data_IF_787876267965
#
_entry.id   IF_787876267965
#
_cell.length_a   1.000
_cell.length_b   1.000
_cell.length_c   1.000
_cell.angle_alpha   90.00
_cell.angle_beta   90.00
_cell.angle_gamma   90.00
#
_symmetry.space_group_name_H-M   'P 1'
#
loop_
_entity.id
_entity.type
_entity.pdbx_description
1 polymer ?
#
# COMPACT_ATOMS: atom_id res chain seq x y z
N UNK A 1 8.73 23.71 2.17
CA UNK A 1 8.03 22.60 2.33
C UNK A 1 7.23 22.72 1.62
N UNK A 2 6.50 22.27 0.36
CA UNK A 2 5.12 22.12 -0.11
C UNK A 2 4.63 20.69 0.47
N UNK A 3 3.44 21.03 1.15
CA UNK A 3 2.25 20.12 1.31
C UNK A 3 1.29 20.18 0.48
N UNK A 4 1.32 19.30 -0.42
CA UNK A 4 0.12 18.60 -1.44
C UNK A 4 -1.27 17.53 -0.74
N UNK A 5 -2.22 18.54 -0.35
CA UNK A 5 -2.85 18.03 0.15
C UNK A 5 -4.34 17.36 -0.72
N UNK A 6 -4.39 16.45 -0.51
CA UNK A 6 -5.63 15.94 -1.51
C UNK A 6 -6.57 14.98 -0.45
N UNK A 7 -6.30 14.89 0.66
CA UNK A 7 -7.08 14.38 1.19
C UNK A 7 -6.28 12.65 1.34
N UNK A 8 -5.59 12.51 0.66
CA UNK A 8 -5.72 10.94 -0.03
C UNK A 8 -3.81 10.85 -0.11
N UNK A 9 -3.26 9.30 0.55
CA UNK A 9 -2.51 9.14 0.05
C UNK A 9 -3.01 8.04 -1.35
N UNK A 10 -2.76 6.57 -1.18
CA UNK A 10 -2.92 5.65 -2.41
C UNK A 10 -4.45 5.66 -2.10
N UNK A 11 -4.84 5.41 -0.95
CA UNK A 11 -6.61 5.54 -0.17
C UNK A 11 -6.39 6.80 0.59
N UNK A 12 -7.46 6.78 1.02
CA UNK A 12 -8.12 7.87 2.27
C UNK A 12 -7.16 7.80 3.27
N UNK A 13 -6.40 9.10 3.49
CA UNK A 13 -5.88 9.31 4.71
C UNK A 13 -6.45 9.21 6.09
N UNK A 14 -6.01 8.59 7.06
CA UNK A 14 -6.78 8.36 8.26
C UNK A 14 -6.15 8.36 9.44
N UNK A 15 -6.19 8.53 10.60
CA UNK A 15 -5.73 9.61 12.34
C UNK A 15 -6.16 10.65 12.61
N UNK A 16 -5.15 11.07 13.57
CA UNK A 16 -5.50 12.54 14.06
C UNK A 16 -5.15 13.81 13.23
N UNK A 17 -3.89 13.41 12.87
CA UNK A 17 -3.50 14.73 12.09
C UNK A 17 -4.16 14.81 10.35
N UNK A 18 -4.79 14.21 9.56
CA UNK A 18 -5.63 13.59 8.71
C UNK A 18 -6.89 14.86 9.25
N UNK A 19 -7.25 14.22 10.44
CA UNK A 19 -8.68 14.73 11.10
C UNK A 19 -8.28 16.59 11.23
N UNK A 20 -7.32 17.12 11.51
CA UNK A 20 -6.71 17.94 12.33
C UNK A 20 -6.57 18.91 10.57
N UNK A 21 -5.67 18.66 9.66
CA UNK A 21 -5.80 19.16 8.51
C UNK A 21 -7.16 19.22 7.17
N UNK A 22 -8.24 18.35 7.58
CA UNK A 22 -9.53 18.36 7.40
C UNK A 22 -10.10 19.86 7.88
N UNK A 23 -10.50 19.64 9.03
CA UNK A 23 -10.69 20.56 10.14
C UNK A 23 -10.17 22.30 9.69
N UNK A 24 -9.28 22.48 9.61
CA UNK A 24 -8.51 23.57 8.65
C UNK A 24 -8.99 23.81 7.90
N UNK A 25 -9.03 22.64 6.42
CA UNK A 25 -9.44 23.10 5.22
C UNK A 25 -11.11 23.56 5.20
N UNK A 26 -12.21 22.78 6.45
CA UNK A 26 -13.68 22.81 6.59
C UNK A 26 -13.83 24.48 7.47
N UNK A 27 -12.90 24.62 7.65
CA UNK A 27 -13.57 25.92 8.46
C UNK A 27 -14.20 27.49 7.86
N UNK A 28 -15.52 27.08 8.13
CA UNK A 28 -16.38 28.02 7.79
C UNK A 28 -16.06 29.19 7.75
N UNK A 29 -15.26 29.72 8.95
CA UNK A 29 -14.48 31.05 9.56
C UNK A 29 -13.31 31.97 8.26
N UNK A 30 -12.67 30.96 7.86
CA UNK A 30 -11.82 30.81 6.91
C UNK A 30 -12.30 31.60 5.63
N UNK A 31 -13.01 29.88 5.24
CA UNK A 31 -13.74 31.36 3.78
C UNK A 31 -14.43 32.02 3.92
N UNK A 32 -14.96 32.30 4.48
CA UNK A 32 -16.25 33.28 5.00
C UNK A 32 -15.17 35.13 4.73
N UNK A 33 -14.24 34.68 6.10
CA UNK A 33 -12.95 35.57 6.06
C UNK A 33 -12.47 36.23 4.77
N UNK A 34 -12.18 34.96 3.73
CA UNK A 34 -11.33 35.35 2.70
C UNK A 34 -12.07 36.11 1.58
N UNK A 35 -13.41 35.44 1.69
CA UNK A 35 -13.98 36.23 0.69
C UNK A 35 -14.50 38.23 0.73
N UNK A 36 -14.68 37.59 1.75
CA UNK A 36 -15.48 39.31 2.68
C UNK A 36 -14.30 40.07 2.81
N UNK A 37 -12.91 39.96 3.19
CA UNK A 37 -12.05 40.19 2.78
C UNK A 37 -11.49 41.35 1.71
N UNK A 38 -11.06 40.26 0.68
CA UNK A 38 -11.18 40.42 -0.52
C UNK A 38 -11.79 41.28 -1.62
N UNK A 39 -13.15 41.41 -0.80
CA UNK A 39 -14.46 42.20 -1.68
C UNK A 39 -14.21 43.61 -0.85
N UNK A 40 -13.72 43.89 0.21
CA UNK A 40 -13.53 45.23 0.79
C UNK A 40 -12.22 45.43 0.53
N UNK A 41 -11.33 44.62 0.13
CA UNK A 41 -9.84 45.33 -0.42
C UNK A 41 -9.84 45.89 -2.00
N UNK A 42 -10.66 45.58 -2.31
CA UNK A 42 -10.47 46.10 -3.39
C UNK A 42 -11.84 47.42 -4.21
N UNK A 43 -12.36 48.04 -2.99
CA UNK A 43 -12.73 49.34 -3.09
C UNK A 43 -12.10 50.30 -2.15
N UNK A 44 -10.92 50.31 -2.00
CA UNK A 44 -9.68 51.33 -1.52
C UNK A 44 -8.87 51.58 -2.11
N UNK A 45 -9.02 53.16 -3.03
CA UNK A 45 -8.31 53.23 -3.97
C UNK A 45 -6.86 53.60 -3.09
N UNK A 46 -5.33 53.57 -3.40
CA UNK A 46 -4.50 53.96 -3.11
C UNK A 46 -4.35 54.40 -1.35
N UNK A 47 -3.86 53.35 -1.19
CA UNK A 47 -3.22 54.36 0.84
C UNK A 47 -1.66 53.40 0.79
N UNK A 48 -1.15 53.78 1.20
CA UNK A 48 0.80 53.46 1.20
C UNK A 48 0.97 52.05 2.05
N UNK A 49 2.17 51.82 1.76
CA UNK A 49 2.90 51.19 2.13
C UNK A 49 2.97 50.40 3.85
N UNK A 50 2.66 51.77 5.05
CA UNK A 50 2.83 51.84 6.15
C UNK A 50 1.46 51.13 6.45
N UNK A 51 0.26 51.82 5.72
CA UNK A 51 -0.92 50.38 6.34
C UNK A 51 -0.71 49.34 5.92
N UNK A 52 -0.54 48.27 5.19
CA UNK A 52 -0.01 46.99 4.69
C UNK A 52 0.57 46.55 6.21
N UNK A 53 1.57 47.02 6.37
CA UNK A 53 2.40 46.61 7.45
C UNK A 53 0.95 46.38 9.16
N UNK A 54 0.24 47.86 9.14
CA UNK A 54 -0.41 47.39 10.38
C UNK A 54 -1.31 46.52 9.68
N UNK A 55 -1.69 46.31 8.56
CA UNK A 55 -2.97 45.50 8.03
C UNK A 55 -2.29 43.62 8.48
N UNK A 56 -1.32 43.91 7.99
CA UNK A 56 0.22 42.55 8.16
C UNK A 56 -0.04 42.27 9.46
N UNK A 57 0.30 43.01 10.55
CA UNK A 57 0.60 42.94 11.86
C UNK A 57 -0.71 42.73 12.62
N UNK A 58 -1.92 43.45 12.37
CA UNK A 58 -3.32 42.93 12.97
C UNK A 58 -3.78 41.56 12.18
N UNK A 59 -3.51 41.54 10.67
CA UNK A 59 -3.86 39.99 10.15
C UNK A 59 -3.48 38.67 10.92
N UNK A 60 -1.61 38.70 11.22
CA UNK A 60 -1.18 37.97 12.36
C UNK A 60 -1.89 37.49 13.50
N UNK A 61 -2.31 38.69 13.97
CA UNK A 61 -2.47 38.90 15.84
C UNK A 61 -4.41 38.21 15.65
N UNK A 62 -4.89 38.87 14.78
CA UNK A 62 -6.26 38.29 14.78
C UNK A 62 -6.07 36.61 13.94
N UNK A 63 -5.54 36.30 12.95
CA UNK A 63 -5.05 34.76 13.11
C UNK A 63 -4.43 34.10 14.39
N UNK A 64 -3.34 34.69 15.22
CA UNK A 64 -3.04 33.81 15.97
C UNK A 64 -4.32 33.74 17.65
N UNK A 65 -5.55 34.62 17.19
CA UNK A 65 -6.60 34.67 18.51
C UNK A 65 -7.71 33.64 17.72
N UNK A 66 -7.66 33.84 16.00
CA UNK A 66 -8.71 32.70 15.60
C UNK A 66 -8.37 31.57 15.13
N UNK A 67 -7.27 31.18 15.33
CA UNK A 67 -6.10 29.60 15.42
C UNK A 67 -5.11 29.69 16.04
N UNK A 68 -5.57 29.03 17.33
CA UNK A 68 -4.17 27.76 18.08
C UNK A 68 -3.16 27.94 17.09
N UNK A 69 -2.06 28.14 17.33
CA UNK A 69 -0.93 27.78 16.36
C UNK A 69 -1.04 26.33 15.19
N UNK A 70 -1.45 26.73 14.09
CA UNK A 70 -0.94 25.59 13.56
C UNK A 70 -0.28 24.37 13.76
N UNK A 71 0.01 22.75 14.23
CA UNK A 71 0.62 22.12 14.28
C UNK A 71 1.92 22.42 13.78
N UNK A 72 2.20 23.13 12.28
CA UNK A 72 3.62 22.97 11.34
C UNK A 72 3.99 24.52 11.85
N UNK A 73 3.61 25.50 12.59
CA UNK A 73 4.14 26.38 13.34
C UNK A 73 4.48 26.27 14.67
N UNK A 74 3.91 25.29 15.25
CA UNK A 74 4.92 25.15 16.42
C UNK A 74 6.34 23.94 16.40
N UNK A 75 6.12 23.55 15.27
CA UNK A 75 7.50 22.59 14.25
C UNK A 75 7.92 23.92 14.04
N UNK A 76 8.06 25.53 13.86
CA UNK A 76 8.93 26.39 13.40
C UNK A 76 8.84 26.55 12.47
N UNK A 77 7.84 26.15 11.64
CA UNK A 77 7.84 26.75 9.84
C UNK A 77 6.99 27.86 10.32
N UNK A 78 7.13 28.89 8.88
CA UNK A 78 6.14 29.77 8.79
C UNK A 78 5.52 29.09 7.67
N UNK A 79 4.18 29.30 7.78
CA UNK A 79 2.92 28.42 7.37
C UNK A 79 1.88 29.64 6.31
N UNK A 80 1.72 28.88 5.13
CA UNK A 80 1.15 29.46 3.83
C UNK A 80 0.00 28.93 3.57
N UNK A 81 -1.09 28.91 3.30
CA UNK A 81 -2.56 28.33 3.00
C UNK A 81 -3.39 27.91 4.17
N UNK A 82 -4.05 27.40 3.68
CA UNK A 82 -4.21 26.45 2.38
C UNK A 82 -4.70 27.27 1.48
N UNK A 83 -3.96 27.08 -0.09
CA UNK A 83 -3.88 27.75 -1.20
C UNK A 83 -4.42 26.57 -2.43
N UNK A 84 -5.71 26.51 -3.00
CA UNK A 84 -5.91 26.14 -4.36
C UNK A 84 -4.65 25.54 -5.35
N UNK A 85 -4.58 24.17 -5.27
CA UNK A 85 -3.64 23.86 -5.74
C UNK A 85 -3.57 24.13 -7.52
N UNK A 86 -4.56 24.64 -7.69
CA UNK A 86 -5.73 24.49 -9.25
C UNK A 86 -5.33 25.76 -9.99
N UNK A 87 -4.95 26.82 -8.53
CA UNK A 87 -4.98 28.16 -9.11
C UNK A 87 -3.51 28.24 -9.45
N UNK A 88 -2.73 28.50 -10.80
CA UNK A 88 -1.77 28.82 -10.78
C UNK A 88 -1.20 29.89 -10.74
N UNK A 89 -1.54 30.91 -10.56
CA UNK A 89 -1.43 32.34 -10.29
C UNK A 89 -1.48 32.67 -9.09
N UNK A 90 -2.03 31.87 -7.92
CA UNK A 90 -2.06 31.79 -6.52
C UNK A 90 -0.95 31.04 -6.20
N UNK A 91 -0.61 29.80 -6.85
CA UNK A 91 1.05 29.37 -6.77
C UNK A 91 1.55 30.21 -6.76
N UNK A 92 2.15 30.80 -7.66
CA UNK A 92 3.05 31.92 -8.31
C UNK A 92 3.54 32.74 -7.37
N UNK A 93 2.32 32.87 -6.99
CA UNK A 93 2.30 34.64 -5.91
C UNK A 93 3.05 34.29 -4.31
N UNK A 94 2.44 32.87 -3.90
CA UNK A 94 3.02 32.42 -2.83
C UNK A 94 4.50 31.95 -3.13
N UNK A 95 4.85 31.48 -3.65
CA UNK A 95 6.24 31.26 -4.12
C UNK A 95 6.99 32.01 -4.01
N UNK A 96 6.98 32.79 -4.75
CA UNK A 96 7.62 34.25 -4.74
C UNK A 96 7.81 34.92 -3.61
N UNK A 97 6.52 34.73 -2.51
CA UNK A 97 6.90 35.87 -1.17
C UNK A 97 7.14 34.73 -0.35
N UNK A 98 7.54 33.10 -0.66
CA UNK A 98 7.88 32.13 0.24
C UNK A 98 9.59 32.57 -0.01
N UNK A 99 9.97 32.71 -1.21
CA UNK A 99 11.34 32.76 -1.79
C UNK A 99 11.88 34.26 -0.63
N UNK A 100 11.08 35.22 -0.62
CA UNK A 100 11.52 36.54 -0.03
C UNK A 100 12.18 35.92 1.39
N UNK A 101 11.38 34.82 1.98
CA UNK A 101 11.79 34.98 3.49
C UNK A 101 13.10 33.83 3.86
N UNK A 102 14.18 34.39 4.46
CA UNK A 102 15.19 33.59 5.57
C UNK A 102 14.70 32.27 6.45
N UNK A 103 13.25 31.91 6.30
CA UNK A 103 13.26 30.96 7.62
C UNK A 103 12.63 29.94 6.10
N UNK A 104 12.11 28.76 7.89
CA UNK A 104 11.98 27.43 6.60
C UNK A 104 10.18 27.97 6.90
N UNK A 105 9.76 27.48 5.47
CA UNK A 105 8.40 27.88 5.06
C UNK A 105 7.64 26.66 4.29
N UNK A 106 6.87 26.56 5.00
CA UNK A 106 5.04 25.33 4.71
C UNK A 106 3.96 26.08 3.92
N UNK A 107 3.89 25.61 2.79
CA UNK A 107 3.04 26.07 1.57
C UNK A 107 2.01 24.75 1.60
N UNK A 108 1.17 24.78 2.09
CA UNK A 108 -0.16 23.58 2.24
C UNK A 108 -0.94 24.35 0.97
N UNK A 109 -1.02 23.23 0.26
CA UNK A 109 -2.05 23.17 -1.05
C UNK A 109 -2.71 22.41 -1.01
N UNK A 110 -4.58 22.73 -1.04
CA UNK A 110 -5.41 21.56 -1.80
C UNK A 110 -5.30 21.12 -2.58
N UNK A 111 -5.60 20.17 -3.39
CA UNK A 111 -5.52 19.94 -4.62
C UNK A 111 -6.63 18.45 -4.77
N UNK A 112 -7.27 18.61 -5.60
CA UNK A 112 -7.99 17.34 -6.18
C UNK A 112 -7.64 15.90 -7.44
N UNK A 113 -7.33 14.90 -6.00
CA UNK A 113 -6.68 14.03 -7.08
C UNK A 113 -7.39 13.38 -8.01
N UNK A 114 -6.51 13.25 -9.49
CA UNK A 114 -7.44 12.91 -10.79
C UNK A 114 -8.29 14.02 -11.58
N UNK A 115 -7.96 15.56 -10.89
CA UNK A 115 -8.47 16.73 -11.66
C UNK A 115 -7.98 16.64 -13.22
N UNK A 116 -9.50 16.85 -13.74
CA UNK A 116 -10.08 16.74 -14.96
C UNK A 116 -10.03 16.00 -15.67
N UNK A 117 -10.16 14.56 -15.11
CA UNK A 117 -10.93 13.41 -15.69
C UNK A 117 -11.89 12.87 -14.70
N UNK A 118 -13.43 12.85 -15.08
CA UNK A 118 -14.55 12.74 -14.17
C UNK A 118 -14.16 11.62 -13.62
N UNK A 119 -14.19 10.10 -14.28
CA UNK A 119 -13.65 8.76 -13.31
C UNK A 119 -12.65 8.47 -12.73
N UNK A 120 -11.51 9.49 -12.61
CA UNK A 120 -10.78 9.25 -11.61
C UNK A 120 -10.82 10.58 -10.00
N UNK A 121 -11.17 11.41 -10.88
CA UNK A 121 -11.96 12.66 -9.52
C UNK A 121 -13.04 11.80 -8.87
N UNK A 122 -13.81 10.37 -9.80
CA UNK A 122 -14.59 9.67 -8.74
C UNK A 122 -13.96 8.71 -8.16
N UNK A 123 -13.32 8.15 -8.65
CA UNK A 123 -12.60 6.82 -7.64
C UNK A 123 -10.93 7.05 -8.08
N UNK A 124 -10.34 7.71 -7.64
CA UNK A 124 -9.10 8.05 -7.36
C UNK A 124 -7.91 7.29 -6.81
N UNK A 125 -8.66 6.42 -6.20
CA UNK A 125 -7.86 5.30 -5.74
C UNK A 125 -7.91 4.24 -6.54
N UNK A 126 -8.75 3.78 -7.57
CA UNK A 126 -8.48 2.89 -8.66
C UNK A 126 -7.52 3.34 -9.85
N UNK A 127 -7.10 4.77 -10.06
CA UNK A 127 -6.28 5.77 -10.80
C UNK A 127 -5.48 6.08 -10.56
N UNK A 128 -4.83 5.43 -9.39
CA UNK A 128 -3.49 5.66 -8.53
C UNK A 128 -2.35 4.75 -9.36
N UNK A 129 -2.54 3.78 -9.97
CA UNK A 129 -1.50 2.47 -10.72
C UNK A 129 -3.02 1.90 -11.28
N UNK A 130 -3.50 2.55 -12.74
CA UNK A 130 -4.14 1.62 -13.09
C UNK A 130 -3.48 1.37 -14.76
N UNK A 131 -3.97 0.09 -15.03
CA UNK A 131 -3.35 -0.36 -16.47
C UNK A 131 -4.11 0.26 -17.19
N UNK A 132 -4.24 -0.52 -18.66
CA UNK A 132 -4.30 0.12 -19.91
C UNK A 132 -5.85 0.44 -19.50
N UNK A 133 -6.70 1.12 -19.96
CA UNK A 133 -8.10 0.98 -19.72
C UNK A 133 -9.13 1.43 -20.98
N UNK A 134 -10.09 1.80 -20.87
CA UNK A 134 -10.71 2.37 -21.65
C UNK A 134 -10.72 4.17 -21.32
N UNK A 135 -10.62 5.18 -22.21
CA UNK A 135 -10.60 6.39 -21.95
C UNK A 135 -12.02 7.17 -21.79
N UNK A 136 -12.97 6.48 -22.50
CA UNK A 136 -14.05 6.93 -22.37
C UNK A 136 -15.15 6.53 -21.16
N UNK A 137 -14.98 5.57 -20.41
CA UNK A 137 -15.76 4.77 -19.69
C UNK A 137 -15.42 4.77 -18.40
N UNK A 138 -13.61 4.65 -18.26
CA UNK A 138 -12.46 4.53 -17.16
C UNK A 138 -12.67 3.16 -17.28
N UNK A 139 -13.10 2.16 -17.39
CA UNK A 139 -12.92 0.54 -17.37
C UNK A 139 -11.74 -0.38 -17.48
N UNK A 140 -11.50 -0.53 -16.63
CA UNK A 140 -10.19 -1.34 -17.27
C UNK A 140 -10.32 -2.49 -17.79
N UNK A 141 -9.44 -2.78 -18.94
CA UNK A 141 -9.22 -3.56 -19.25
C UNK A 141 -8.85 -5.09 -19.44
N UNK A 142 -9.78 -5.87 -19.18
CA UNK A 142 -10.20 -7.55 -18.16
C UNK A 142 -8.37 -8.11 -18.57
N UNK A 143 -8.08 -8.93 -17.68
CA UNK A 143 -6.61 -8.90 -17.76
C UNK A 143 -6.53 -10.59 -16.90
N UNK A 144 -7.72 -11.14 -17.59
CA UNK A 144 -7.95 -12.46 -16.75
C UNK A 144 -7.98 -12.61 -15.42
N UNK A 145 -8.21 -14.10 -14.64
CA UNK A 145 -8.36 -13.96 -13.20
C UNK A 145 -6.79 -14.08 -12.58
N UNK A 146 -5.72 -13.54 -12.00
CA UNK A 146 -4.94 -13.11 -11.35
C UNK A 146 -4.48 -13.74 -10.06
N UNK A 147 -3.33 -13.54 -9.32
CA UNK A 147 -3.14 -13.84 -7.99
C UNK A 147 -3.40 -13.07 -7.10
N UNK A 148 -3.30 -12.25 -7.50
CA UNK A 148 -3.89 -11.11 -6.30
C UNK A 148 -5.37 -11.52 -5.52
N UNK A 149 -6.38 -11.69 -7.08
CA UNK A 149 -7.82 -11.58 -6.99
C UNK A 149 -8.34 -12.98 -6.26
N UNK A 150 -7.34 -14.27 -6.74
CA UNK A 150 -7.50 -15.43 -6.47
C UNK A 150 -7.17 -15.50 -4.78
N UNK A 151 -5.48 -15.02 -4.46
CA UNK A 151 -5.85 -14.73 -3.00
C UNK A 151 -6.85 -13.50 -2.19
N UNK A 152 -7.43 -13.03 -2.59
CA UNK A 152 -8.73 -12.32 -1.82
C UNK A 152 -9.98 -12.92 -1.90
N UNK A 153 -10.14 -13.46 -3.45
CA UNK A 153 -11.34 -14.74 -3.16
C UNK A 153 -11.21 -15.50 -1.57
N UNK A 154 -10.10 -16.47 -1.96
CA UNK A 154 -9.38 -17.21 -0.48
C UNK A 154 -9.85 -16.43 0.66
N UNK A 155 -9.55 -15.67 0.94
CA UNK A 155 -9.41 -15.20 1.56
C UNK A 155 -11.08 -14.50 2.60
N UNK A 156 -11.97 -14.43 1.42
CA UNK A 156 -13.24 -14.65 1.63
C UNK A 156 -13.71 -15.36 1.87
N UNK A 157 -13.52 -16.56 1.40
CA UNK A 157 -14.09 -17.80 1.83
C UNK A 157 -13.72 -18.48 2.73
N UNK A 158 -12.49 -18.25 3.36
CA UNK A 158 -12.06 -18.62 4.77
C UNK A 158 -12.41 -17.92 5.35
N UNK A 159 -12.65 -16.50 5.68
CA UNK A 159 -13.43 -15.39 6.23
C UNK A 159 -14.60 -15.74 6.72
N UNK A 160 -15.53 -16.82 6.12
CA UNK A 160 -17.23 -16.82 6.09
C UNK A 160 -16.81 -18.69 7.28
N UNK A 161 -15.94 -18.97 6.78
CA UNK A 161 -16.34 -20.36 7.77
C UNK A 161 -15.33 -19.67 8.85
N UNK A 162 -14.11 -19.03 9.09
CA UNK A 162 -13.82 -19.05 10.49
C UNK A 162 -13.69 -17.07 10.83
N UNK A 163 -14.37 -17.18 11.78
CA UNK A 163 -14.42 -15.65 12.53
C UNK A 163 -13.53 -15.05 12.98
N UNK A 164 -12.22 -15.71 13.35
CA UNK A 164 -11.10 -15.55 13.48
C UNK A 164 -10.06 -14.47 12.64
N UNK A 165 -10.35 -14.81 11.49
CA UNK A 165 -9.60 -14.46 10.51
C UNK A 165 -9.97 -12.90 10.15
N UNK A 166 -8.61 -12.12 10.03
CA UNK A 166 -8.65 -10.70 9.75
C UNK A 166 -7.41 -10.35 8.93
N UNK A 167 -7.71 -8.96 8.04
CA UNK A 167 -7.02 -9.01 7.13
C UNK A 167 -6.30 -7.80 7.31
N UNK A 168 -5.09 -7.33 7.09
CA UNK A 168 -4.50 -6.21 7.41
C UNK A 168 -3.47 -5.29 6.07
N UNK A 169 -3.51 -4.32 6.03
CA UNK A 169 -2.69 -4.30 4.49
C UNK A 169 -2.11 -2.70 4.91
N UNK A 170 -1.25 -1.89 4.14
CA UNK A 170 -0.23 -0.82 4.27
C UNK A 170 -0.73 0.10 2.43
N UNK A 171 -2.27 0.62 2.22
CA UNK A 171 -3.12 0.98 1.69
C UNK A 171 -2.82 0.80 0.19
N UNK A 172 -3.12 -0.91 0.09
CA UNK A 172 -2.54 -1.88 -1.10
C UNK A 172 -4.07 -2.56 -0.79
N UNK A 173 -4.90 -2.70 -0.66
CA UNK A 173 -6.10 -2.78 -0.63
C UNK A 173 -6.79 -3.25 -2.38
N UNK A 174 -6.51 -2.68 -3.10
CA UNK A 174 -7.06 -2.86 -4.77
C UNK A 174 -5.93 -3.85 -5.10
N UNK A 175 -4.19 -3.35 -5.00
CA UNK A 175 -3.51 -4.13 -5.66
C UNK A 175 -3.21 -5.46 -4.85
N UNK A 176 -4.17 -6.49 -3.89
CA UNK A 176 -3.55 -6.80 -3.14
C UNK A 176 -5.01 -7.93 -3.37
N UNK A 177 -6.01 -7.21 -4.16
CA UNK A 177 -7.14 -7.98 -4.16
C UNK A 177 -8.30 -8.40 -2.79
N UNK A 178 -8.12 -7.52 -1.90
CA UNK A 178 -8.70 -6.97 -1.02
C UNK A 178 -10.10 -6.62 -0.50
N UNK A 179 -10.26 -5.73 -1.90
CA UNK A 179 -11.66 -4.53 -1.69
C UNK A 179 -12.84 -5.07 -1.62
N UNK A 180 -12.78 -6.45 -1.85
CA UNK A 180 -14.06 -7.22 -2.06
C UNK A 180 -14.00 -7.99 -0.51
N UNK A 181 -13.09 -8.49 0.04
CA UNK A 181 -12.73 -8.59 1.85
C UNK A 181 -12.97 -7.57 2.73
N UNK A 182 -12.82 -6.19 2.62
CA UNK A 182 -13.07 -4.90 3.09
C UNK A 182 -14.49 -4.73 3.17
N UNK A 183 -15.14 -4.72 1.75
CA UNK A 183 -16.64 -4.80 1.95
C UNK A 183 -17.68 -5.82 2.57
N UNK A 184 -17.16 -6.82 2.57
CA UNK A 184 -18.00 -8.32 3.23
C UNK A 184 -17.69 -8.40 4.56
N UNK A 185 -16.66 -7.78 5.26
CA UNK A 185 -16.00 -7.97 6.64
C UNK A 185 -15.65 -6.59 7.26
N UNK A 186 -15.76 -5.31 6.77
CA UNK A 186 -15.34 -4.30 7.39
C UNK A 186 -15.23 -4.17 8.88
N UNK A 187 -15.54 -4.58 9.64
CA UNK A 187 -15.10 -5.13 11.20
C UNK A 187 -13.38 -6.37 11.06
N UNK A 188 -13.22 -6.75 10.05
CA UNK A 188 -12.57 -7.73 10.29
C UNK A 188 -11.16 -7.18 8.88
N UNK A 189 -11.24 -6.01 8.41
CA UNK A 189 -10.52 -5.64 7.34
C UNK A 189 -9.55 -4.27 8.31
N UNK A 190 -8.29 -3.92 8.10
CA UNK A 190 -7.90 -3.06 8.47
C UNK A 190 -6.82 -2.60 7.59
N UNK A 191 -6.70 -1.05 7.11
CA UNK A 191 -5.78 -0.61 6.33
C UNK A 191 -5.51 0.62 7.15
N UNK A 192 -3.94 0.14 7.14
CA UNK A 192 -3.11 1.37 8.04
C UNK A 192 -2.62 2.90 7.72
N UNK A 193 -2.74 2.39 6.37
CA UNK A 193 -2.13 3.42 5.31
C UNK A 193 -0.90 3.05 4.79
N UNK A 194 0.44 4.07 4.24
CA UNK A 194 1.73 3.48 4.15
C UNK A 194 2.19 3.44 5.52
N UNK A 195 2.24 2.12 6.38
CA UNK A 195 2.74 2.03 7.41
C UNK A 195 3.04 0.80 8.13
N UNK A 196 4.20 -0.08 6.81
CA UNK A 196 4.24 -1.06 6.99
C UNK A 196 4.50 -1.90 8.15
N UNK A 197 5.58 -1.12 8.79
CA UNK A 197 6.35 -1.32 10.20
C UNK A 197 5.19 -1.24 11.53
N UNK A 198 4.29 -0.24 10.83
CA UNK A 198 2.63 -0.24 12.06
C UNK A 198 1.53 -1.52 11.71
N UNK A 199 1.65 -1.78 10.67
CA UNK A 199 1.31 -3.32 9.89
C UNK A 199 1.44 -4.51 10.47
N UNK A 200 2.55 -4.24 10.67
CA UNK A 200 3.13 -5.83 11.38
C UNK A 200 3.24 -5.98 13.00
N UNK A 201 3.65 -4.57 13.75
CA UNK A 201 2.82 -4.50 15.16
C UNK A 201 1.56 -4.69 15.18
N UNK A 202 0.68 -4.40 14.53
CA UNK A 202 -0.52 -4.38 15.06
C UNK A 202 -1.35 -5.60 14.48
N UNK A 203 -0.58 -6.47 13.25
CA UNK A 203 -0.73 -7.67 13.09
C UNK A 203 -0.38 -8.77 14.33
N UNK A 204 0.49 -8.19 15.14
CA UNK A 204 1.55 -9.38 16.44
C UNK A 204 0.39 -8.60 17.59
N UNK A 205 -0.75 -7.71 17.48
CA UNK A 205 -1.55 -7.38 19.07
C UNK A 205 -2.48 -8.19 18.89
N UNK A 206 -2.76 -8.00 17.61
CA UNK A 206 -4.28 -8.90 16.49
C UNK A 206 -3.96 -10.22 17.40
N UNK A 207 -3.01 -10.85 16.86
CA UNK A 207 -2.31 -12.68 16.84
C UNK A 207 -2.68 -12.55 18.46
N UNK A 208 -2.22 -11.83 18.88
CA UNK A 208 -1.44 -12.26 20.89
C UNK A 208 -3.09 -12.32 21.24
N UNK A 209 -3.97 -11.77 20.87
CA UNK A 209 -6.01 -11.65 21.05
C UNK A 209 -6.40 -12.39 20.31
N UNK A 210 -5.98 -13.61 19.52
CA UNK A 210 -6.15 -15.04 19.46
C UNK A 210 -7.15 -15.02 18.00
N UNK A 211 -6.61 -13.52 16.95
CA UNK A 211 -7.36 -13.67 15.82
C UNK A 211 -5.75 -14.12 15.00
N UNK A 212 -6.71 -14.69 13.92
CA UNK A 212 -5.60 -14.75 12.47
C UNK A 212 -5.56 -13.48 11.48
N UNK A 213 -4.57 -12.69 11.94
CA UNK A 213 -4.34 -11.76 11.05
C UNK A 213 -3.69 -11.93 9.78
N UNK A 214 -4.12 -11.69 9.05
CA UNK A 214 -2.92 -11.98 7.00
C UNK A 214 -2.59 -10.38 6.68
N UNK A 215 -1.31 -10.10 6.73
CA UNK A 215 -1.19 -8.55 6.46
C UNK A 215 -0.46 -9.22 4.96
N UNK A 216 -0.93 -8.67 3.98
CA UNK A 216 -1.40 -8.50 2.57
C UNK A 216 -0.53 -7.27 2.82
N UNK A 217 0.69 -7.00 1.32
CA UNK A 217 1.77 -6.60 1.30
C UNK A 217 2.38 -6.64 -0.08
N UNK A 218 2.76 -6.25 -0.79
CA UNK A 218 3.73 -6.33 -1.77
C UNK A 218 5.47 -6.36 -1.30
N UNK A 219 5.78 -7.85 -2.17
CA UNK A 219 7.37 -8.41 -1.38
C UNK A 219 8.31 -6.80 -1.36
N UNK A 220 8.57 -5.93 -2.27
CA UNK A 220 9.33 -4.61 -1.72
C UNK A 220 8.99 -3.95 -0.77
N UNK A 221 7.85 -3.48 0.19
CA UNK A 221 7.23 -3.11 0.94
C UNK A 221 7.32 -3.76 2.07
N UNK A 222 7.24 -5.07 2.21
CA UNK A 222 7.75 -5.73 3.57
C UNK A 222 9.18 -5.31 4.28
N UNK A 223 10.41 -4.92 3.38
CA UNK A 223 10.96 -4.58 3.34
C UNK A 223 11.39 -3.56 4.42
N UNK A 224 10.28 -2.73 4.66
CA UNK A 224 10.25 -1.58 6.09
C UNK A 224 10.01 -1.63 6.61
N UNK A 225 9.68 -3.30 6.87
CA UNK A 225 8.57 -4.17 8.42
C UNK A 225 10.19 -5.57 8.82
N UNK A 226 10.98 -5.23 8.49
CA UNK A 226 12.06 -6.17 8.51
C UNK A 226 12.15 -6.59 9.95
N UNK A 227 12.25 -5.56 11.16
CA UNK A 227 12.69 -5.41 12.04
C UNK A 227 11.76 -5.81 12.92
N UNK A 228 10.41 -5.43 12.90
CA UNK A 228 9.30 -5.75 13.72
C UNK A 228 8.84 -7.13 13.21
N UNK A 229 8.71 -8.18 11.72
CA UNK A 229 8.70 -9.04 11.80
C UNK A 229 9.56 -10.11 12.76
N UNK A 230 10.74 -9.72 13.07
CA UNK A 230 11.54 -10.82 13.82
C UNK A 230 11.29 -10.31 15.36
N UNK A 231 11.10 -8.89 15.51
CA UNK A 231 10.79 -8.69 17.33
C UNK A 231 9.47 -8.80 17.78
N UNK A 232 8.68 -8.64 17.02
CA UNK A 232 7.26 -8.39 17.23
C UNK A 232 6.27 -9.91 16.94
N UNK A 233 6.92 -10.43 16.04
CA UNK A 233 6.16 -11.78 15.10
C UNK A 233 6.79 -12.95 15.83
N UNK A 234 8.26 -13.29 14.82
CA UNK A 234 9.11 -14.08 15.24
C UNK A 234 9.60 -14.67 16.46
N UNK A 235 10.10 -14.04 17.38
CA UNK A 235 10.49 -14.20 18.52
C UNK A 235 9.55 -14.44 19.89
N UNK A 236 8.07 -13.89 19.21
CA UNK A 236 6.92 -14.41 20.42
C UNK A 236 6.23 -15.11 19.41
N UNK A 237 6.61 -15.89 18.74
CA UNK A 237 6.26 -17.21 17.67
C UNK A 237 4.65 -17.16 17.98
N UNK A 238 4.19 -16.00 17.08
CA UNK A 238 2.83 -15.43 16.98
C UNK A 238 2.54 -15.83 15.40
N UNK A 239 1.25 -16.22 15.53
CA UNK A 239 0.24 -17.00 14.31
C UNK A 239 0.06 -15.53 13.55
N UNK A 240 1.03 -15.34 12.81
CA UNK A 240 0.70 -13.52 11.79
C UNK A 240 1.11 -14.56 10.34
N UNK A 241 -0.24 -14.47 9.72
CA UNK A 241 0.15 -14.64 8.04
C UNK A 241 0.21 -13.23 7.24
N UNK A 242 1.99 -13.81 6.60
CA UNK A 242 2.40 -12.29 5.49
C UNK A 242 1.87 -13.22 4.11
N UNK A 243 0.60 -12.18 3.30
CA UNK A 243 0.06 -12.68 2.06
C UNK A 243 1.57 -11.58 1.14
N UNK A 244 2.37 -11.95 1.13
CA UNK A 244 3.33 -11.13 -0.02
C UNK A 244 2.92 -11.85 -1.45
N UNK A 245 2.44 -10.03 -2.00
CA UNK A 245 2.34 -10.29 -3.56
C UNK A 245 3.62 -9.50 -4.05
N UNK A 246 3.71 -9.84 -5.16
CA UNK A 246 4.37 -8.99 -6.39
C UNK A 246 5.95 -9.70 -6.04
N UNK A 247 6.69 -10.90 -5.86
CA UNK A 247 6.89 -11.57 -5.42
C UNK A 247 7.61 -11.96 -6.80
N UNK A 248 9.71 -12.03 -6.57
CA UNK A 248 10.50 -12.03 -8.06
C UNK A 248 10.17 -10.57 -9.26
N UNK A 249 10.01 -11.29 -10.29
CA UNK A 249 10.04 -9.73 -10.98
C UNK A 249 8.95 -9.08 -11.96
N UNK A 250 8.15 -7.88 -11.46
CA UNK A 250 7.04 -7.73 -11.80
C UNK A 250 7.17 -6.61 -13.08
N UNK A 251 8.22 -6.51 -13.49
CA UNK A 251 8.08 -5.65 -14.96
C UNK A 251 7.09 -4.44 -15.21
N UNK A 252 6.01 -4.78 -15.03
CA UNK A 252 4.61 -3.45 -15.55
C UNK A 252 5.21 -2.50 -14.27
N UNK A 253 5.37 -2.87 -12.94
CA UNK A 253 5.32 -1.92 -12.13
C UNK A 253 6.47 -0.89 -11.83
N UNK A 254 7.32 -0.97 -12.55
CA UNK A 254 8.81 -0.72 -12.30
C UNK A 254 9.65 -0.72 -11.35
N UNK A 255 10.40 -0.31 -11.20
CA UNK A 255 12.03 -0.25 -10.51
C UNK A 255 11.55 -0.48 -9.20
N UNK A 256 10.69 0.11 -8.66
CA UNK A 256 10.54 -0.03 -7.09
C UNK A 256 10.04 -0.91 -6.72
N UNK A 257 9.35 -1.96 -7.20
CA UNK A 257 8.65 -2.76 -7.24
C UNK A 257 8.77 -4.41 -7.31
N UNK A 258 10.23 -4.22 -7.21
CA UNK A 258 10.48 -5.45 -7.80
C UNK A 258 10.61 -6.52 -6.57
N UNK A 259 10.60 -7.51 -6.39
CA UNK A 259 10.17 -8.07 -5.09
C UNK A 259 11.37 -9.53 -4.84
N UNK A 260 12.78 -9.23 -5.68
CA UNK A 260 13.56 -9.85 -5.53
C UNK A 260 14.63 -10.08 -4.20
N UNK A 261 13.66 -9.35 -3.18
CA UNK A 261 15.19 -9.11 -2.04
C UNK A 261 14.11 -10.01 -1.08
N UNK A 262 12.91 -10.27 -1.06
CA UNK A 262 12.31 -11.32 -0.04
C UNK A 262 12.84 -12.27 0.15
N UNK A 263 13.07 -13.16 -0.36
CA UNK A 263 13.84 -14.42 -0.37
C UNK A 263 14.80 -14.24 1.03
N UNK A 264 15.72 -13.25 0.19
CA UNK A 264 17.20 -13.36 2.03
C UNK A 264 16.64 -12.94 2.67
N UNK A 265 16.01 -11.62 3.03
CA UNK A 265 15.52 -11.58 3.96
C UNK A 265 14.34 -12.27 5.11
N UNK A 266 13.68 -13.06 4.47
CA UNK A 266 12.77 -13.85 5.14
C UNK A 266 13.40 -15.30 5.60
N UNK A 267 14.80 -15.66 4.57
CA UNK A 267 15.55 -16.77 5.22
C UNK A 267 15.60 -16.56 6.70
N UNK A 268 16.49 -15.52 6.90
CA UNK A 268 17.19 -15.30 8.01
C UNK A 268 16.42 -15.09 9.52
N UNK A 269 14.93 -14.49 9.11
CA UNK A 269 14.07 -15.02 10.35
C UNK A 269 14.07 -16.16 10.90
N UNK A 270 14.51 -16.60 12.10
CA UNK A 270 14.26 -18.02 12.85
C UNK A 270 12.73 -17.69 13.32
N UNK A 271 12.09 -19.30 13.11
CA UNK A 271 10.83 -19.60 12.88
C UNK A 271 9.83 -19.29 12.20
N UNK A 272 9.96 -18.48 10.91
CA UNK A 272 9.29 -18.20 9.87
C UNK A 272 9.51 -19.35 8.71
N UNK A 273 8.21 -19.81 8.39
CA UNK A 273 8.28 -20.86 7.42
C UNK A 273 7.73 -20.23 6.26
N UNK A 274 8.40 -20.36 4.95
CA UNK A 274 7.90 -19.55 3.75
C UNK A 274 7.30 -20.20 2.80
N UNK A 275 6.34 -20.41 1.86
CA UNK A 275 5.20 -21.35 0.76
C UNK A 275 6.02 -20.17 -0.54
N UNK A 276 5.94 -20.70 -1.19
CA UNK A 276 5.92 -20.12 -2.79
C UNK A 276 5.03 -20.84 -3.83
N UNK A 277 4.07 -20.26 -3.76
CA UNK A 277 3.22 -21.30 -4.91
C UNK A 277 3.65 -21.06 -6.72
N UNK A 278 3.46 -21.44 -7.18
CA UNK A 278 3.21 -21.40 -9.02
C UNK A 278 1.90 -21.49 -9.54
N UNK A 279 0.88 -21.99 -8.38
CA UNK A 279 -0.36 -22.26 -8.92
C UNK A 279 -1.53 -21.67 -8.57
N UNK A 280 -2.87 -21.50 -8.37
CA UNK A 280 -3.79 -20.68 -7.80
C UNK A 280 -4.42 -22.22 -6.58
N UNK A 281 -4.28 -23.02 -7.16
CA UNK A 281 -4.84 -24.39 -6.20
C UNK A 281 -3.84 -23.99 -5.08
N UNK A 282 -2.64 -24.30 -5.65
CA UNK A 282 -1.25 -24.13 -4.54
C UNK A 282 -1.26 -22.66 -3.42
N UNK A 283 -1.63 -21.89 -4.33
CA UNK A 283 -2.31 -20.66 -3.34
C UNK A 283 -3.11 -20.92 -2.65
N UNK A 284 -4.35 -21.55 -2.38
CA UNK A 284 -5.16 -21.41 -2.12
C UNK A 284 -5.02 -22.79 -0.90
N UNK A 285 -4.36 -24.01 -1.02
CA UNK A 285 -3.83 -25.06 -0.35
C UNK A 285 -2.49 -24.49 0.66
N UNK A 286 -1.95 -23.75 -0.06
CA UNK A 286 -0.48 -22.63 1.51
C UNK A 286 -1.16 -22.22 2.32
N UNK A 287 -2.47 -21.40 1.81
CA UNK A 287 -3.00 -20.71 2.98
C UNK A 287 -3.89 -21.30 3.69
N UNK A 288 -4.07 -22.13 3.03
CA UNK A 288 -4.92 -23.68 4.30
C UNK A 288 -4.17 -23.90 5.24
N UNK A 289 -2.88 -24.62 4.85
CA UNK A 289 -1.47 -24.78 5.78
C UNK A 289 -1.29 -23.83 6.68
N UNK A 290 -0.76 -22.48 5.97
CA UNK A 290 -0.77 -21.29 6.93
C UNK A 290 -1.66 -21.41 8.05
N UNK A 291 -2.72 -21.34 7.70
CA UNK A 291 -3.97 -20.85 8.44
C UNK A 291 -4.19 -21.80 9.72
N UNK A 292 -4.28 -23.65 9.52
CA UNK A 292 -4.46 -24.53 10.40
C UNK A 292 -3.75 -25.20 10.49
N UNK A 293 -2.71 -25.25 9.79
CA UNK A 293 -1.70 -26.52 10.05
C UNK A 293 -0.06 -26.13 10.45
N UNK A 294 0.08 -24.83 10.20
CA UNK A 294 1.07 -24.30 10.54
C UNK A 294 1.75 -23.64 12.52
N UNK A 295 1.92 -23.68 13.42
CA UNK A 295 1.82 -22.77 14.74
C UNK A 295 3.34 -21.30 14.41
N UNK A 296 3.07 -20.29 14.58
CA UNK A 296 4.05 -19.16 14.66
C UNK A 296 3.23 -18.51 12.85
N UNK A 297 4.63 -18.14 12.69
CA UNK A 297 4.65 -16.88 11.90
C UNK A 297 4.69 -17.88 10.05
N UNK A 298 4.10 -17.50 9.44
CA UNK A 298 4.17 -17.83 7.77
C UNK A 298 4.26 -16.88 7.09
N UNK A 299 4.48 -16.66 5.79
CA UNK A 299 4.91 -16.32 4.91
C UNK A 299 4.50 -17.02 3.45
N UNK A 300 3.34 -16.49 3.08
CA UNK A 300 2.92 -17.04 1.19
C UNK A 300 3.60 -16.22 0.61
N UNK A 301 4.63 -16.55 -0.69
CA UNK A 301 5.26 -15.10 -1.79
C UNK A 301 4.49 -15.84 -2.96
N UNK A 302 4.05 -14.71 -3.54
CA UNK A 302 3.27 -15.47 -4.80
C UNK A 302 3.42 -14.48 -6.09
N UNK A 303 3.42 -14.38 -7.06
CA UNK A 303 4.04 -13.67 -8.12
C UNK A 303 2.65 -12.64 -8.26
N UNK A 304 2.78 -11.44 -9.05
CA UNK A 304 2.32 -10.94 -10.30
C UNK A 304 1.49 -10.87 -11.17
N UNK A 305 0.22 -11.19 -11.65
CA UNK A 305 -0.26 -11.26 -12.74
C UNK A 305 -0.98 -12.93 -12.85
N UNK A 306 -1.56 -13.54 -13.88
CA UNK A 306 -1.81 -14.69 -14.14
C UNK A 306 -1.10 -16.13 -13.91
N UNK A 307 -1.88 -16.72 -13.81
CA UNK A 307 -1.09 -18.40 -13.78
C UNK A 307 -0.71 -18.68 -14.91
N UNK A 308 0.71 -19.26 -14.95
CA UNK A 308 1.21 -19.10 -16.36
C UNK A 308 0.47 -21.00 -16.88
N UNK A 309 1.08 -22.07 -17.52
CA UNK A 309 0.61 -23.04 -18.22
C UNK A 309 2.10 -23.73 -17.81
N UNK A 310 1.77 -25.14 -16.53
CA UNK A 310 2.75 -26.18 -16.24
C UNK A 310 2.56 -26.79 -16.92
N UNK A 311 3.86 -27.44 -18.70
CA UNK A 311 3.79 -28.31 -19.45
C UNK A 311 4.05 -29.53 -18.93
N UNK A 312 3.89 -29.83 -17.56
CA UNK A 312 4.25 -30.88 -17.40
C UNK A 312 3.18 -31.86 -16.50
N UNK A 313 2.94 -32.92 -16.18
CA UNK A 313 1.93 -33.86 -15.13
C UNK A 313 2.88 -33.24 -14.23
N UNK A 314 1.97 -32.50 -13.18
CA UNK A 314 1.84 -31.60 -12.02
C UNK A 314 0.80 -32.13 -10.93
N UNK A 315 1.00 -32.43 -9.77
CA UNK A 315 -0.10 -32.57 -8.97
C UNK A 315 0.69 -32.14 -7.27
N UNK A 316 0.12 -31.13 -6.80
CA UNK A 316 0.82 -30.47 -5.49
C UNK A 316 0.42 -31.45 -4.36
N UNK A 317 1.28 -32.08 -3.93
CA UNK A 317 1.49 -33.18 -3.07
C UNK A 317 1.20 -32.72 -0.88
N UNK A 318 1.20 -31.11 -0.93
CA UNK A 318 1.35 -30.31 0.17
C UNK A 318 2.91 -30.84 1.15
N UNK A 319 3.39 -31.68 0.42
CA UNK A 319 4.88 -31.67 0.83
C UNK A 319 5.66 -30.51 1.12
N UNK A 320 7.31 -30.47 1.08
CA UNK A 320 7.81 -29.57 1.39
C UNK A 320 8.41 -28.89 -0.60
N UNK A 321 8.13 -30.15 -0.76
CA UNK A 321 8.49 -30.21 -2.58
C UNK A 321 8.02 -31.26 -3.23
N UNK A 322 8.09 -30.87 -4.56
CA UNK A 322 7.70 -32.31 -5.44
C UNK A 322 8.75 -32.47 -6.14
N UNK A 323 8.54 -33.91 -6.41
CA UNK A 323 9.55 -34.51 -7.46
C UNK A 323 9.32 -34.85 -8.80
N UNK A 324 9.60 -34.57 -9.97
CA UNK A 324 9.06 -34.40 -11.30
C UNK A 324 9.98 -35.41 -12.05
N UNK A 325 9.75 -36.43 -12.61
CA UNK A 325 10.80 -37.69 -13.38
C UNK A 325 11.61 -38.22 -12.61
N UNK A 326 12.48 -39.01 -13.27
CA UNK A 326 13.23 -40.23 -12.46
C UNK A 326 14.93 -39.76 -11.92
N UNK A 327 14.61 -40.19 -10.53
CA UNK A 327 15.65 -38.98 -9.44
C UNK A 327 17.15 -39.89 -9.83
N UNK A 328 17.09 -40.96 -10.70
CA UNK A 328 18.20 -41.79 -11.19
C UNK A 328 18.92 -40.73 -12.22
N UNK A 329 18.50 -40.16 -12.73
CA UNK A 329 18.98 -38.74 -13.38
C UNK A 329 20.12 -37.97 -13.46
N UNK A 330 21.07 -38.05 -13.68
CA UNK A 330 22.33 -37.19 -13.66
C UNK A 330 22.21 -35.78 -13.14
N UNK A 331 21.33 -34.99 -13.66
CA UNK A 331 21.11 -33.66 -13.76
C UNK A 331 19.63 -33.37 -12.60
N UNK A 332 19.77 -32.65 -11.72
CA UNK A 332 18.55 -31.97 -11.18
C UNK A 332 18.22 -30.04 -11.02
N UNK A 333 17.11 -30.24 -11.66
CA UNK A 333 16.62 -28.78 -12.05
C UNK A 333 15.79 -28.50 -10.62
N UNK A 334 16.36 -27.19 -9.94
CA UNK A 334 15.33 -26.99 -8.69
C UNK A 334 14.80 -25.78 -9.05
N UNK A 335 13.88 -25.49 -8.56
CA UNK A 335 12.92 -24.30 -8.91
C UNK A 335 11.77 -24.38 -8.22
N UNK A 336 11.20 -22.92 -8.01
CA UNK A 336 9.88 -22.70 -6.88
C UNK A 336 9.19 -21.09 -7.93
N UNK A 337 8.05 -20.66 -7.31
CA UNK A 337 6.81 -19.89 -7.60
C UNK A 337 6.94 -19.75 -9.13
N UNK A 338 7.09 -18.67 -9.28
CA UNK A 338 6.77 -18.35 -10.91
C UNK A 338 8.11 -18.81 -11.87
N UNK A 339 8.92 -18.93 -11.29
CA UNK A 339 9.86 -19.94 -12.16
C UNK A 339 10.28 -21.13 -12.66
N UNK A 340 9.11 -21.88 -11.75
CA UNK A 340 8.82 -23.17 -11.95
C UNK A 340 8.38 -23.58 -13.03
N UNK A 341 7.47 -22.79 -13.84
CA UNK A 341 6.94 -22.89 -15.32
C UNK A 341 7.61 -22.66 -16.28
N UNK A 342 8.76 -21.76 -15.97
CA UNK A 342 10.05 -21.77 -17.11
C UNK A 342 10.99 -22.69 -17.20
N UNK A 343 10.92 -23.43 -15.87
CA UNK A 343 11.88 -24.08 -15.53
C UNK A 343 11.12 -25.91 -15.90
N UNK A 344 9.76 -26.09 -15.86
CA UNK A 344 9.03 -26.98 -16.48
C UNK A 344 9.20 -26.98 -18.33
N UNK A 345 9.41 -25.39 -18.41
CA UNK A 345 9.28 -25.65 -20.54
C UNK A 345 10.72 -26.35 -20.81
N UNK A 346 11.51 -26.01 -20.05
CA UNK A 346 13.32 -26.52 -20.24
C UNK A 346 13.36 -27.54 -20.17
N UNK A 347 12.74 -28.16 -18.86
CA UNK A 347 13.08 -29.37 -18.31
C UNK A 347 12.87 -30.66 -19.62
N UNK A 348 11.25 -29.80 -19.97
CA UNK A 348 10.71 -30.98 -21.66
C UNK A 348 11.87 -31.50 -22.61
N UNK A 349 12.71 -30.33 -22.81
CA UNK A 349 14.10 -30.73 -23.55
C UNK A 349 15.35 -31.31 -22.63
N UNK A 350 15.56 -31.73 -21.99
CA UNK A 350 16.67 -32.24 -21.23
C UNK A 350 16.45 -34.00 -21.10
N UNK A 351 17.11 -34.39 -21.34
CA UNK A 351 17.18 -35.95 -21.65
C UNK A 351 17.62 -36.48 -20.49
N UNK A 352 18.51 -35.78 -19.44
CA UNK A 352 18.80 -36.74 -18.68
C UNK A 352 18.69 -35.58 -17.13
N UNK A 353 17.67 -35.66 -16.94
CA UNK A 353 17.19 -34.42 -15.98
C UNK A 353 15.95 -35.05 -14.84
N UNK A 354 16.10 -34.32 -13.72
CA UNK A 354 14.87 -34.70 -13.45
C UNK A 354 14.60 -33.14 -12.31
N UNK A 355 13.27 -32.65 -12.43
CA UNK A 355 12.93 -31.32 -11.74
C UNK A 355 12.32 -31.22 -10.49
N UNK A 356 12.69 -30.63 -9.55
CA UNK A 356 12.37 -30.28 -8.21
C UNK A 356 11.57 -28.74 -8.04
N UNK A 357 10.28 -29.09 -7.75
CA UNK A 357 9.61 -27.87 -7.23
C UNK A 357 10.05 -27.48 -6.29
N UNK A 358 10.37 -26.57 -5.37
CA UNK A 358 9.77 -26.55 -3.85
C UNK A 358 8.48 -25.63 -3.44
N UNK A 359 8.25 -26.23 -2.61
CA UNK A 359 6.74 -25.66 -2.14
C UNK A 359 6.76 -24.65 -0.82
N UNK A 360 8.10 -25.19 0.22
CA UNK A 360 8.66 -24.29 0.98
C UNK A 360 9.81 -24.10 0.50
N UNK A 361 10.29 -22.64 0.73
CA UNK A 361 11.90 -22.38 0.37
C UNK A 361 12.46 -22.25 1.70
N UNK A 362 11.94 -22.17 2.57
CA UNK A 362 12.14 -22.30 4.38
C UNK A 362 10.84 -22.70 4.86
N UNK A 363 11.15 -24.54 5.59
CA UNK A 363 10.41 -25.16 6.48
C UNK A 363 9.72 -24.47 7.47
#
# INVERSE_FOLDING_TARGET
>A
VVLNDNNMSISKNVGSMAKNLTTIRTSKRYVTFKSNFQHRLARIPKVGTQINRFFTYINTKIRKMIYKSTFFEDLGFRYYGPIDGHDIDALVDVFNAAKAHNHSVLIHVNTVKGKGYYPAEKNPTQFHGIGKFDINTGEPKSSGKNFSACFGETMCNFAKKDARICCVTAAMAEGTGLCNFAEEFPKRFFDVGIAEQHAVTFSSGLAKNGLIPIFAVYSTFLQRSYDQLIHDVAMQNLKVIFAIDRAGFVGEDGESHQGVFDTSFLNSVIGLTVFAPSTFDELEAMFYQAIYKIDGAVAVRYPRGCQCEIPVEYKYNHDNYNIIGDTNKKKCVVSYGREFCECAKAYKNLDDAFLIKLNKIKP
#
